data_IF_953837710801
#
_entry.id   IF_953837710801
#
_cell.length_a   1.000
_cell.length_b   1.000
_cell.length_c   1.000
_cell.angle_alpha   90.00
_cell.angle_beta   90.00
_cell.angle_gamma   90.00
#
_symmetry.space_group_name_H-M   'P 1'
#
loop_
_entity.id
_entity.type
_entity.pdbx_description
1 polymer ?
#
# COMPACT_ATOMS: atom_id res chain seq x y z
N UNK A 1 1.49 -20.21 -6.24
CA UNK A 1 0.86 -18.75 -6.19
C UNK A 1 1.99 -17.88 -5.49
N UNK A 2 2.71 -17.41 -6.36
CA UNK A 2 4.47 -16.84 -5.93
C UNK A 2 4.49 -15.54 -6.61
N UNK A 3 4.07 -14.46 -6.96
CA UNK A 3 3.33 -13.87 -7.64
C UNK A 3 3.52 -12.28 -6.94
N UNK A 4 4.29 -11.94 -5.94
CA UNK A 4 4.53 -10.78 -5.16
C UNK A 4 5.53 -10.89 -4.19
N UNK A 5 6.59 -10.65 -4.37
CA UNK A 5 7.62 -10.50 -3.29
C UNK A 5 7.07 -9.40 -1.96
N UNK A 6 6.04 -9.80 -1.76
CA UNK A 6 5.31 -8.85 -0.99
C UNK A 6 4.53 -9.46 0.15
N UNK A 7 5.06 -9.21 1.49
CA UNK A 7 4.71 -9.91 2.57
C UNK A 7 3.44 -9.19 2.94
N UNK A 8 2.49 -10.21 3.54
CA UNK A 8 1.15 -9.55 3.47
C UNK A 8 1.40 -8.78 5.17
N UNK A 9 2.34 -9.45 6.03
CA UNK A 9 3.19 -8.55 6.72
C UNK A 9 3.09 -6.93 6.61
N UNK A 10 3.96 -6.50 5.54
CA UNK A 10 4.21 -5.32 5.45
C UNK A 10 3.28 -4.49 4.89
N UNK A 11 1.93 -5.08 4.02
CA UNK A 11 0.72 -4.99 3.74
C UNK A 11 -0.09 -4.17 5.18
N UNK A 12 -0.59 -4.86 5.97
CA UNK A 12 -1.01 -4.95 7.31
C UNK A 12 -0.84 -3.92 8.08
N UNK A 13 1.26 -3.58 7.97
CA UNK A 13 1.72 -2.71 8.68
C UNK A 13 1.39 -1.50 8.11
N UNK A 14 1.48 -1.37 6.69
CA UNK A 14 1.05 -0.43 5.29
C UNK A 14 -0.27 0.49 6.05
N UNK A 15 -1.22 0.06 6.34
CA UNK A 15 -2.80 -0.30 6.69
C UNK A 15 -2.83 0.58 8.24
N UNK A 16 -2.09 -0.39 8.99
CA UNK A 16 -1.97 -0.07 10.43
C UNK A 16 -1.64 1.31 10.64
N UNK A 17 -0.06 1.55 9.63
CA UNK A 17 0.62 3.15 10.03
C UNK A 17 1.32 3.68 9.16
N UNK A 18 0.33 4.12 7.97
CA UNK A 18 0.90 5.01 7.34
C UNK A 18 1.92 6.20 7.09
N UNK A 19 3.22 6.21 5.89
CA UNK A 19 3.39 7.27 5.89
C UNK A 19 3.20 8.48 5.41
N UNK A 20 2.38 7.63 4.27
CA UNK A 20 1.66 8.81 4.17
C UNK A 20 -0.10 7.86 3.44
N UNK A 21 -1.31 9.21 3.29
CA UNK A 21 -2.60 8.34 3.22
C UNK A 21 -2.75 8.85 2.47
N UNK A 22 -3.64 9.02 0.99
CA UNK A 22 -3.62 9.87 -0.18
C UNK A 22 -5.23 9.30 -0.71
N UNK A 23 -6.11 10.00 -0.86
CA UNK A 23 -7.46 9.58 -1.99
C UNK A 23 -6.38 8.96 -3.52
N UNK A 24 -7.38 8.84 -3.88
CA UNK A 24 -7.24 8.28 -5.24
C UNK A 24 -7.64 9.37 -5.97
N UNK A 25 -6.61 9.77 -6.65
CA UNK A 25 -7.39 11.19 -7.70
C UNK A 25 -8.16 10.89 -8.92
N UNK A 26 -8.51 9.13 -9.20
CA UNK A 26 -9.18 8.92 -10.53
C UNK A 26 -10.45 8.20 -10.04
N UNK A 27 -10.63 7.74 -8.41
CA UNK A 27 -11.52 7.17 -7.60
C UNK A 27 -11.35 7.28 -6.74
N UNK A 28 -12.46 8.59 -5.72
CA UNK A 28 -12.42 8.94 -4.55
C UNK A 28 -12.94 8.07 -3.80
N UNK A 29 -13.34 6.86 -3.82
CA UNK A 29 -13.63 5.51 -3.47
C UNK A 29 -12.80 4.36 -2.25
N UNK A 30 -11.04 5.25 -3.20
CA UNK A 30 -9.60 4.56 -3.10
C UNK A 30 -9.00 5.25 -2.27
N UNK A 31 -8.36 4.52 -1.39
CA UNK A 31 -7.20 5.45 -0.99
C UNK A 31 -5.95 4.87 -0.94
N UNK A 32 -4.49 5.46 -0.91
CA UNK A 32 -3.54 5.01 -1.34
C UNK A 32 -2.87 4.93 -0.06
N UNK A 33 -2.06 4.30 0.84
CA UNK A 33 -1.63 4.12 1.79
C UNK A 33 0.19 3.70 0.89
N UNK A 34 1.17 4.48 1.57
CA UNK A 34 2.49 4.58 1.36
C UNK A 34 3.18 4.17 2.33
N UNK A 35 4.45 3.11 2.43
CA UNK A 35 5.01 3.28 4.02
C UNK A 35 6.33 2.45 2.86
N UNK A 36 7.62 3.25 3.27
CA UNK A 36 8.73 2.83 3.36
C UNK A 36 8.96 1.53 4.21
N UNK A 37 9.32 0.48 3.25
CA UNK A 37 9.90 -1.13 3.79
C UNK A 37 11.07 -1.03 3.74
N UNK A 38 12.07 -1.18 4.74
CA UNK A 38 13.20 -1.17 4.97
C UNK A 38 13.98 -2.47 5.34
N UNK A 39 13.24 -3.58 5.30
CA UNK A 39 13.70 -4.82 4.65
C UNK A 39 13.60 -5.44 3.13
N UNK A 40 13.25 -3.89 2.27
CA UNK A 40 13.38 -4.25 0.95
C UNK A 40 14.21 -3.46 0.28
N UNK A 41 15.24 -2.90 0.60
CA UNK A 41 15.90 -1.97 0.24
C UNK A 41 15.66 -0.19 0.62
N UNK A 42 14.56 -0.46 1.38
CA UNK A 42 13.92 1.17 1.99
C UNK A 42 12.67 1.22 0.86
N UNK A 43 12.71 0.51 -0.01
CA UNK A 43 11.04 0.39 -1.40
C UNK A 43 10.00 1.02 -0.66
N UNK A 44 9.45 1.73 -1.29
CA UNK A 44 8.45 2.33 -1.33
C UNK A 44 6.81 1.22 -1.25
N UNK A 45 6.54 0.35 -0.31
CA UNK A 45 5.28 -0.23 -0.91
C UNK A 45 3.96 0.78 -0.90
N UNK A 46 3.25 0.71 -2.07
CA UNK A 46 1.83 1.60 -2.23
C UNK A 46 0.92 -0.01 -2.00
N UNK A 47 -0.04 0.64 -1.18
CA UNK A 47 -1.32 -0.60 -1.19
C UNK A 47 -2.28 0.69 -1.03
N UNK A 48 -3.19 0.25 -2.47
CA UNK A 48 -4.18 1.02 -2.50
C UNK A 48 -5.63 -0.21 -2.09
N UNK A 49 -6.23 0.74 -1.35
CA UNK A 49 -7.75 -0.28 -0.28
C UNK A 49 -8.73 1.03 -0.83
N UNK A 50 -9.83 0.32 -0.45
CA UNK A 50 -11.38 1.35 -0.70
C UNK A 50 -11.26 0.96 0.81
N UNK A 51 -12.51 2.03 1.60
CA UNK A 51 -12.52 2.09 2.59
C UNK A 51 -14.26 2.58 3.25
N UNK A 52 -14.23 2.48 1.54
CA UNK A 52 -15.78 2.85 1.47
C UNK A 52 -17.30 2.32 2.52
N UNK A 53 -17.04 1.15 2.29
CA UNK A 53 -17.88 0.41 3.25
C UNK A 53 -17.21 -0.25 4.97
N UNK A 54 -17.49 -0.71 5.85
CA UNK A 54 -17.54 -0.89 7.36
C UNK A 54 -16.22 -2.06 7.31
N UNK A 55 -15.86 -2.42 5.87
CA UNK A 55 -14.38 -3.08 5.43
C UNK A 55 -13.80 -2.70 4.72
N UNK A 56 -12.13 -2.95 4.95
CA UNK A 56 -11.14 -2.40 4.44
C UNK A 56 -11.26 -3.67 3.48
N UNK A 57 -11.24 -2.93 2.05
CA UNK A 57 -10.51 -4.48 0.76
C UNK A 57 -9.59 -3.66 0.46
N UNK A 58 -8.57 -4.37 0.41
CA UNK A 58 -7.11 -4.25 -0.43
C UNK A 58 -7.87 -4.67 -1.63
N UNK A 59 -7.28 -3.76 -2.99
CA UNK A 59 -7.66 -3.68 -4.61
C UNK A 59 -6.45 -4.43 -4.58
N UNK A 60 -5.20 -3.29 -4.43
CA UNK A 60 -3.49 -3.77 -5.39
C UNK A 60 -2.65 -3.17 -3.87
N UNK A 61 -1.89 -4.50 -4.21
CA UNK A 61 -0.18 -3.70 -2.98
C UNK A 61 0.80 -3.99 -4.11
N UNK A 62 1.93 -2.79 -4.28
CA UNK A 62 2.80 -3.34 -4.92
C UNK A 62 3.65 -2.14 -4.76
N UNK A 63 5.63 -2.74 -4.99
CA UNK A 63 6.41 -1.59 -4.68
C UNK A 63 6.48 -0.76 -5.93
N UNK A 64 6.61 0.57 -5.34
CA UNK A 64 6.68 2.03 -6.40
C UNK A 64 8.28 1.79 -6.87
N UNK A 65 8.61 1.96 -7.94
CA UNK A 65 9.53 1.40 -9.07
C UNK A 65 9.91 2.99 -9.55
N UNK A 66 9.61 4.01 -8.79
CA UNK A 66 9.77 4.81 -9.43
C UNK A 66 10.58 5.99 -8.60
N UNK A 67 9.98 5.61 -7.20
CA UNK A 67 10.44 6.53 -5.87
C UNK A 67 11.55 5.31 -4.91
N UNK A 68 12.74 6.00 -5.39
CA UNK A 68 13.90 5.71 -4.43
C UNK A 68 13.73 6.70 -3.32
N UNK A 69 14.31 6.06 -2.17
CA UNK A 69 14.71 7.28 -1.01
C UNK A 69 15.99 7.95 -1.04
#
# INVERSE_FOLDING_TARGET
>A
MTEREISPDWVERTLAAPEADEPDQADPGLRRAFRSIPERDGRILRVVYSSQTEEIRIITAFFDRGRRR
#
